data_IF_911253310506
#
_entry.id   IF_911253310506
#
_cell.length_a   1.000
_cell.length_b   1.000
_cell.length_c   1.000
_cell.angle_alpha   90.00
_cell.angle_beta   90.00
_cell.angle_gamma   90.00
#
_symmetry.space_group_name_H-M   'P 1'
#
loop_
_entity.id
_entity.type
_entity.pdbx_description
1 polymer ?
#
# COMPACT_ATOMS: atom_id res chain seq x y z
N UNK A 1 -11.73 0.96 24.84
CA UNK A 1 -11.17 0.01 24.34
C UNK A 1 -10.81 -0.25 22.64
N UNK A 2 -12.10 -0.13 21.77
CA UNK A 2 -11.79 0.42 20.21
C UNK A 2 -10.83 1.27 20.04
N UNK A 3 -10.75 2.31 20.80
CA UNK A 3 -10.16 3.96 20.15
C UNK A 3 -8.30 3.04 20.08
N UNK A 4 -7.82 2.52 21.48
CA UNK A 4 -6.43 1.73 21.32
C UNK A 4 -6.48 0.73 20.49
N UNK A 5 -7.18 -0.13 20.18
CA UNK A 5 -7.04 -0.87 18.89
C UNK A 5 -7.01 -0.65 18.02
N UNK A 6 -7.89 0.41 17.41
CA UNK A 6 -8.06 1.82 15.94
C UNK A 6 -6.31 2.35 16.06
N UNK A 7 -6.23 3.28 17.15
CA UNK A 7 -4.52 3.37 17.09
C UNK A 7 -3.36 2.82 16.85
N UNK A 8 -3.63 1.42 17.36
CA UNK A 8 -2.41 0.25 16.93
C UNK A 8 -2.73 -0.03 15.13
N UNK A 9 -3.74 -0.15 15.14
CA UNK A 9 -4.25 -0.61 13.89
C UNK A 9 -3.25 0.55 12.95
N UNK A 10 -3.71 1.68 13.12
CA UNK A 10 -3.50 3.38 12.23
C UNK A 10 -1.50 3.35 12.50
N UNK A 11 -1.05 3.25 13.69
CA UNK A 11 0.63 3.02 14.14
C UNK A 11 1.31 2.38 12.78
N UNK A 12 0.15 1.07 13.26
CA UNK A 12 1.13 -0.05 12.15
C UNK A 12 0.78 -0.09 10.71
N UNK A 13 -0.20 0.44 10.40
CA UNK A 13 -0.44 0.83 8.88
C UNK A 13 0.68 1.69 7.85
N UNK A 14 0.49 3.22 9.02
CA UNK A 14 1.94 4.00 8.67
C UNK A 14 2.73 3.40 8.59
N UNK A 15 3.60 2.84 10.13
CA UNK A 15 4.38 2.45 9.60
C UNK A 15 5.08 1.09 8.53
N UNK A 16 4.08 0.66 8.23
CA UNK A 16 3.75 -0.66 6.98
C UNK A 16 4.57 -0.03 5.93
N UNK A 17 3.20 1.08 5.78
CA UNK A 17 3.41 1.92 4.28
C UNK A 17 4.91 2.79 3.99
N UNK A 18 5.30 3.58 5.07
CA UNK A 18 7.04 3.56 4.96
C UNK A 18 8.19 2.95 5.13
N UNK A 19 7.82 1.77 5.28
CA UNK A 19 8.55 0.71 5.20
C UNK A 19 8.66 -0.10 3.93
N UNK A 20 7.50 0.37 2.88
CA UNK A 20 7.51 -0.48 1.78
C UNK A 20 8.21 0.78 1.02
N UNK A 21 7.82 1.54 1.38
CA UNK A 21 8.16 3.34 0.94
C UNK A 21 9.49 3.30 0.58
N UNK A 22 10.38 2.97 1.90
CA UNK A 22 11.82 2.68 2.03
C UNK A 22 12.15 1.50 0.93
N UNK A 23 11.42 0.38 1.28
CA UNK A 23 11.99 -0.71 0.04
C UNK A 23 12.05 -0.26 -1.54
N UNK A 24 11.24 0.20 -1.74
CA UNK A 24 11.07 0.84 -3.22
C UNK A 24 12.42 1.63 -3.53
N UNK A 25 12.97 2.37 -2.38
CA UNK A 25 13.79 3.09 -2.54
C UNK A 25 15.33 2.47 -2.62
N UNK A 26 15.74 1.48 -1.49
CA UNK A 26 16.44 0.76 -1.28
C UNK A 26 16.86 -0.34 -2.98
N UNK A 27 15.82 -0.57 -3.35
CA UNK A 27 15.77 -1.59 -4.45
C UNK A 27 16.25 -0.95 -5.96
N UNK A 28 15.87 0.25 -5.88
CA UNK A 28 16.62 0.87 -6.91
C UNK A 28 18.02 1.74 -6.85
N UNK A 29 18.31 1.90 -5.75
CA UNK A 29 20.10 1.91 -5.41
C UNK A 29 20.02 0.57 -5.77
N UNK A 30 20.21 -0.18 -4.95
CA UNK A 30 21.06 -1.61 -5.09
C UNK A 30 20.52 -2.32 -6.67
N UNK A 31 19.45 -1.91 -7.16
CA UNK A 31 19.03 -2.08 -8.71
C UNK A 31 18.31 -4.20 -8.13
N UNK A 32 18.61 -4.57 -7.51
CA UNK A 32 18.07 -6.14 -7.33
C UNK A 32 17.41 -6.09 -5.91
N UNK A 33 16.66 -7.19 -5.37
CA UNK A 33 16.06 -7.07 -4.16
C UNK A 33 16.75 -7.49 -3.10
N UNK A 34 16.17 -6.59 -2.10
CA UNK A 34 16.97 -6.01 -1.17
C UNK A 34 17.03 -7.61 0.22
N UNK A 35 18.05 -8.14 1.03
CA UNK A 35 17.66 -9.39 1.50
C UNK A 35 16.89 -9.05 2.39
N UNK A 36 17.19 -8.20 3.48
CA UNK A 36 16.40 -8.10 4.66
C UNK A 36 14.96 -7.82 4.79
N UNK A 37 14.53 -6.97 3.46
CA UNK A 37 13.16 -6.58 3.13
C UNK A 37 12.39 -7.89 2.56
N UNK A 38 12.73 -9.12 2.42
CA UNK A 38 11.88 -10.46 2.28
C UNK A 38 11.66 -10.17 0.58
N UNK A 39 12.36 -10.37 -0.84
CA UNK A 39 11.64 -10.46 -1.76
C UNK A 39 11.65 -8.91 -2.88
N UNK A 40 11.08 -9.39 -4.24
CA UNK A 40 10.86 -8.12 -4.99
C UNK A 40 9.82 -7.46 -4.78
N UNK A 41 9.90 -5.99 -4.07
CA UNK A 41 8.62 -5.25 -3.97
C UNK A 41 8.16 -4.21 -5.09
N UNK A 42 8.94 -4.17 -5.90
CA UNK A 42 9.04 -3.52 -7.01
C UNK A 42 8.25 -4.39 -7.99
N UNK A 43 8.79 -5.51 -7.77
CA UNK A 43 7.56 -6.71 -9.21
C UNK A 43 6.66 -6.78 -8.53
N UNK A 44 6.24 -6.96 -6.76
CA UNK A 44 5.00 -7.27 -6.40
C UNK A 44 3.74 -6.19 -6.90
N UNK A 45 4.37 -5.27 -6.90
CA UNK A 45 3.74 -4.02 -7.36
C UNK A 45 3.57 -3.85 -9.04
N UNK A 46 4.02 -4.09 -9.64
CA UNK A 46 4.02 -4.21 -11.14
C UNK A 46 3.15 -5.40 -11.19
N UNK A 47 2.85 -6.84 -10.72
CA UNK A 47 2.30 -8.03 -10.72
C UNK A 47 1.25 -7.31 -10.74
N UNK A 48 0.33 -6.67 -9.12
CA UNK A 48 -0.69 -6.39 -9.25
C UNK A 48 -0.91 -5.32 -9.68
N UNK A 49 -0.56 -4.09 -10.81
CA UNK A 49 -0.87 -3.22 -11.98
C UNK A 49 -0.90 -4.17 -12.86
N UNK A 50 -0.67 -5.03 -13.45
CA UNK A 50 -0.89 -5.95 -14.27
C UNK A 50 -1.98 -6.69 -14.49
N UNK A 51 -2.33 -7.49 -12.93
CA UNK A 51 -3.77 -7.90 -12.88
C UNK A 51 -4.98 -6.97 -13.16
N UNK A 52 -4.70 -6.01 -12.48
CA UNK A 52 -6.06 -4.80 -12.38
C UNK A 52 -6.04 -4.37 -13.66
N UNK A 53 -4.99 -4.13 -14.70
CA UNK A 53 -5.19 -3.78 -16.16
C UNK A 53 -5.89 -4.90 -16.88
N UNK A 54 -5.39 -6.00 -16.49
CA UNK A 54 -5.85 -7.24 -17.09
C UNK A 54 -7.41 -7.34 -17.23
N UNK A 55 -7.94 -6.72 -15.87
CA UNK A 55 -9.25 -6.95 -15.80
C UNK A 55 -9.89 -5.61 -16.35
N UNK A 56 -9.73 -4.69 -16.81
CA UNK A 56 -10.06 -3.95 -17.67
C UNK A 56 -10.96 -3.10 -16.82
N UNK A 57 -12.13 -2.71 -17.25
CA UNK A 57 -13.04 -1.75 -15.97
C UNK A 57 -13.45 -2.14 -15.21
N UNK A 58 -12.99 -3.72 -14.53
CA UNK A 58 -13.38 -3.55 -13.49
C UNK A 58 -11.77 -3.90 -12.54
N UNK A 59 -10.81 -3.84 -13.12
CA UNK A 59 -9.94 -3.48 -12.56
C UNK A 59 -9.54 -1.98 -12.09
N UNK A 60 -9.72 -1.29 -13.13
CA UNK A 60 -9.91 0.23 -12.70
C UNK A 60 -11.10 0.74 -11.69
N UNK A 61 -12.31 0.25 -11.46
CA UNK A 61 -13.30 0.18 -10.43
C UNK A 61 -12.12 -0.36 -9.33
N UNK A 62 -11.24 -1.48 -9.41
CA UNK A 62 -11.18 -2.27 -7.67
C UNK A 62 -9.81 -1.13 -7.40
N UNK A 63 -8.90 -0.07 -8.27
CA UNK A 63 -8.09 0.67 -8.44
C UNK A 63 -8.46 1.94 -7.64
N UNK A 64 -9.79 2.26 -8.32
CA UNK A 64 -10.40 3.28 -7.50
C UNK A 64 -11.10 3.25 -6.09
N UNK A 65 -11.81 1.66 -5.74
CA UNK A 65 -11.93 1.59 -4.58
C UNK A 65 -10.48 1.28 -3.27
N UNK A 66 -9.65 1.26 -3.68
CA UNK A 66 -8.40 0.21 -3.07
C UNK A 66 -7.62 2.19 -2.71
N UNK A 67 -7.36 2.74 -3.89
CA UNK A 67 -6.95 4.22 -3.51
C UNK A 67 -8.04 5.04 -2.49
N UNK A 68 -10.03 5.47 -2.61
CA UNK A 68 -10.30 5.53 -1.85
C UNK A 68 -9.94 4.94 -0.13
N UNK A 69 -9.75 3.81 -0.53
CA UNK A 69 -9.58 3.57 0.86
C UNK A 69 -8.39 3.66 1.60
N UNK A 70 -7.15 3.70 0.87
CA UNK A 70 -5.74 4.16 1.52
C UNK A 70 -5.94 5.67 1.55
N UNK A 71 -6.46 6.65 0.67
CA UNK A 71 -6.53 8.04 1.52
C UNK A 71 -7.50 8.42 2.58
N UNK A 72 -6.60 9.59 2.82
CA UNK A 72 -6.74 9.99 4.56
C UNK A 72 -8.04 10.95 4.63
N UNK A 73 -8.65 11.08 3.22
CA UNK A 73 -9.79 12.31 3.60
C UNK A 73 -10.75 12.13 3.80
N UNK A 74 -11.00 10.37 3.81
CA UNK A 74 -12.84 9.72 4.05
C UNK A 74 -12.51 9.23 5.34
N UNK A 75 -11.49 9.24 6.39
CA UNK A 75 -11.45 9.16 7.45
C UNK A 75 -11.81 10.42 8.25
N UNK A 76 -11.51 11.89 7.72
CA UNK A 76 -11.90 12.87 8.35
C UNK A 76 -13.70 12.99 8.37
N UNK A 77 -14.00 12.75 7.13
CA UNK A 77 -15.66 13.34 6.03
C UNK A 77 -16.17 12.23 7.21
N UNK A 78 -15.73 11.09 7.93
CA UNK A 78 -16.34 10.14 8.20
C UNK A 78 -16.40 10.23 10.10
N UNK A 79 -15.55 11.32 10.22
CA UNK A 79 -15.87 11.70 11.65
C UNK A 79 -16.11 13.15 12.10
N UNK A 80 -16.78 13.74 11.00
CA UNK A 80 -17.67 14.79 11.23
C UNK A 80 -19.41 14.06 11.44
#
# INVERSE_FOLDING_TARGET
MLDKIMSIADASINVGIKLISLAIVLQIVFGHSVPFLGGNVIGTIIGIIQELGAAGLVGLIAAVIIWRLLDDDIRKELSE
#
